data_IF_216743489604
#
_entry.id   IF_216743489604
#
_cell.length_a   1.000
_cell.length_b   1.000
_cell.length_c   1.000
_cell.angle_alpha   90.00
_cell.angle_beta   90.00
_cell.angle_gamma   90.00
#
_symmetry.space_group_name_H-M   'P 1'
#
loop_
_entity.id
_entity.type
_entity.pdbx_description
1 polymer ?
#
# COMPACT_ATOMS: atom_id res chain seq x y z
N UNK A 1 -5.65 3.18 20.84
CA UNK A 1 -3.92 2.27 20.41
C UNK A 1 -4.08 1.86 19.30
N UNK A 2 -3.54 1.32 18.17
CA UNK A 2 -3.15 1.21 17.46
C UNK A 2 -2.71 -0.51 16.96
N UNK A 3 -3.56 -1.49 16.84
CA UNK A 3 -3.36 -2.60 17.50
C UNK A 3 -2.18 -3.22 16.75
N UNK A 4 -1.76 -2.28 15.21
CA UNK A 4 -0.65 -3.17 14.42
C UNK A 4 0.73 -2.34 15.10
N UNK A 5 0.84 -1.77 16.01
CA UNK A 5 1.90 -2.11 17.46
C UNK A 5 2.73 -3.55 17.90
N UNK A 6 1.80 -4.29 18.08
CA UNK A 6 1.81 -5.49 18.61
C UNK A 6 2.23 -6.95 17.35
N UNK A 7 2.30 -6.38 15.80
CA UNK A 7 2.24 -7.62 14.88
C UNK A 7 4.27 -8.32 15.14
N UNK A 8 4.48 -8.89 15.81
CA UNK A 8 6.13 -9.60 15.91
C UNK A 8 6.76 -9.82 14.33
N UNK A 9 5.77 -10.06 13.58
CA UNK A 9 6.31 -9.93 12.01
C UNK A 9 6.66 -8.64 11.40
N UNK A 10 6.33 -7.80 12.13
CA UNK A 10 6.49 -6.50 11.78
C UNK A 10 8.02 -5.53 11.82
N UNK A 11 9.20 -5.57 10.58
CA UNK A 11 9.94 -4.50 10.69
C UNK A 11 10.41 -4.23 11.72
N UNK A 12 11.68 -4.38 12.38
CA UNK A 12 11.86 -3.48 13.66
C UNK A 12 13.17 -2.24 13.23
N UNK A 13 13.74 -2.62 12.46
CA UNK A 13 14.92 -1.66 11.94
C UNK A 13 14.88 -1.73 10.12
N UNK A 14 15.88 -0.87 9.63
CA UNK A 14 15.65 -0.97 8.23
C UNK A 14 16.33 -1.95 7.46
N UNK A 15 16.84 -2.31 8.05
CA UNK A 15 17.70 -4.23 7.01
C UNK A 15 16.96 -4.85 7.21
N UNK A 16 15.85 -4.85 7.94
CA UNK A 16 14.71 -6.41 8.09
C UNK A 16 13.99 -6.24 7.16
N UNK A 17 13.83 -4.56 6.08
CA UNK A 17 12.73 -4.58 5.37
C UNK A 17 13.06 -5.08 3.70
N UNK A 18 12.08 -5.85 3.63
CA UNK A 18 12.27 -6.08 1.80
C UNK A 18 12.59 -5.15 1.04
N UNK A 19 13.66 -5.13 0.48
CA UNK A 19 13.42 -3.52 -0.59
C UNK A 19 14.70 -2.48 0.25
N UNK A 20 15.28 -3.06 0.99
CA UNK A 20 16.22 -2.47 1.72
C UNK A 20 16.86 -1.07 1.35
N UNK A 21 17.38 -2.06 -0.08
CA UNK A 21 18.18 -0.47 -0.62
C UNK A 21 17.27 0.40 -0.96
N UNK A 22 16.74 0.61 -1.65
CA UNK A 22 15.00 1.64 -1.95
C UNK A 22 15.18 2.46 -0.42
N UNK A 23 14.81 2.01 0.37
CA UNK A 23 14.59 2.18 1.95
C UNK A 23 15.61 3.00 2.02
N UNK A 24 16.85 2.69 2.35
CA UNK A 24 18.31 3.60 2.63
C UNK A 24 18.20 4.51 1.57
N UNK A 25 17.91 4.77 0.52
CA UNK A 25 18.01 5.77 -0.63
C UNK A 25 16.64 6.66 0.39
N UNK A 26 15.48 6.19 0.61
CA UNK A 26 14.96 7.06 1.09
C UNK A 26 15.24 7.86 2.72
N UNK A 27 15.96 6.75 3.42
CA UNK A 27 16.41 7.60 4.79
C UNK A 27 17.09 8.46 4.43
N UNK A 28 18.10 8.71 3.26
CA UNK A 28 19.13 9.60 2.96
C UNK A 28 18.59 10.75 2.97
N UNK A 29 17.23 10.33 2.29
CA UNK A 29 16.84 11.82 1.49
C UNK A 29 16.08 12.56 2.79
N UNK A 30 15.19 11.59 3.84
CA UNK A 30 14.93 12.02 4.86
C UNK A 30 15.42 12.62 6.17
N UNK A 31 16.65 12.18 6.16
CA UNK A 31 17.88 12.27 7.35
C UNK A 31 18.69 13.71 6.65
N UNK A 32 18.65 14.31 5.66
CA UNK A 32 19.50 15.48 5.36
C UNK A 32 18.97 16.41 6.45
N UNK A 33 19.85 17.66 6.50
CA UNK A 33 19.82 18.62 7.53
C UNK A 33 18.46 19.36 7.56
N UNK A 34 18.37 19.70 5.72
CA UNK A 34 17.35 20.58 5.30
C UNK A 34 16.32 19.62 4.28
N UNK A 35 15.51 18.26 4.65
CA UNK A 35 14.85 17.67 3.67
C UNK A 35 13.73 18.22 3.22
N UNK A 36 13.78 17.35 1.73
CA UNK A 36 12.39 17.98 0.92
C UNK A 36 11.21 17.36 1.40
N UNK A 37 9.64 18.23 1.11
CA UNK A 37 8.49 17.38 1.14
C UNK A 37 8.29 16.52 0.22
N UNK A 38 7.82 15.50 0.56
CA UNK A 38 8.52 14.10 0.10
C UNK A 38 6.60 13.53 -0.66
N UNK A 39 6.42 12.35 -1.14
CA UNK A 39 5.39 12.08 -1.72
C UNK A 39 5.85 10.56 -1.59
N UNK A 40 5.64 9.69 -1.23
CA UNK A 40 6.01 8.11 -0.89
C UNK A 40 5.10 7.47 -1.75
N UNK A 41 5.29 7.08 -2.83
CA UNK A 41 4.16 6.22 -3.85
C UNK A 41 4.73 4.82 -3.67
N UNK A 42 3.34 3.97 -3.54
CA UNK A 42 4.05 2.39 -3.82
C UNK A 42 2.56 1.66 -3.50
N UNK A 43 2.59 0.31 -3.89
CA UNK A 43 0.97 -0.80 -3.83
C UNK A 43 1.46 -0.85 -2.35
N UNK A 44 -0.06 -1.58 -2.00
CA UNK A 44 -0.22 -2.01 -1.09
C UNK A 44 0.61 -2.40 -0.29
N UNK A 45 0.34 -2.83 1.08
CA UNK A 45 1.81 -3.88 1.95
C UNK A 45 3.18 -3.31 1.52
N UNK A 46 3.78 -2.63 0.68
CA UNK A 46 4.86 -2.48 0.24
C UNK A 46 6.15 -2.19 1.35
N UNK A 47 5.03 -1.42 2.45
CA UNK A 47 6.09 -1.33 3.76
C UNK A 47 6.70 -0.04 4.33
N UNK A 48 5.60 1.21 3.27
CA UNK A 48 5.36 2.54 3.32
C UNK A 48 5.55 2.78 4.74
N UNK A 49 4.53 2.58 5.13
CA UNK A 49 3.61 2.83 6.39
C UNK A 49 5.12 2.23 7.70
N UNK A 50 5.43 1.14 7.29
CA UNK A 50 6.35 1.03 8.37
C UNK A 50 7.76 1.50 8.47
N UNK A 51 8.36 1.86 6.92
CA UNK A 51 9.51 2.50 6.72
C UNK A 51 9.39 4.09 7.75
N UNK A 52 8.26 4.82 7.02
CA UNK A 52 7.69 6.25 7.85
C UNK A 52 7.99 6.10 9.63
N UNK A 53 7.30 4.73 10.40
CA UNK A 53 7.42 5.03 11.23
C UNK A 53 8.95 4.31 11.85
N UNK A 54 9.88 3.96 11.54
CA UNK A 54 10.88 3.57 11.75
C UNK A 54 11.86 4.74 11.54
N UNK A 55 11.79 5.89 10.57
CA UNK A 55 12.41 6.81 10.31
C UNK A 55 12.11 8.11 10.91
N UNK A 56 10.43 8.03 11.00
CA UNK A 56 9.61 9.72 11.48
C UNK A 56 9.19 9.23 12.77
N UNK A 57 8.95 8.08 13.54
CA UNK A 57 8.48 7.91 14.73
C UNK A 57 8.87 9.09 16.17
N UNK A 58 9.27 10.06 15.62
CA UNK A 58 9.34 10.56 17.03
C UNK A 58 8.31 11.17 17.49
N UNK A 59 8.20 11.80 18.93
CA UNK A 59 7.25 12.68 19.16
C UNK A 59 6.86 14.20 18.39
N UNK A 60 7.46 14.53 17.58
CA UNK A 60 7.35 15.21 16.90
C UNK A 60 7.28 15.26 15.31
N UNK A 61 6.61 13.87 15.26
CA UNK A 61 5.91 13.73 14.21
C UNK A 61 4.38 13.86 14.57
N UNK A 62 3.50 14.52 13.88
CA UNK A 62 1.82 14.45 13.72
C UNK A 62 1.37 13.56 12.77
N UNK A 63 1.05 11.98 13.20
CA UNK A 63 -0.04 11.67 11.84
C UNK A 63 -1.41 11.55 11.76
N UNK A 64 -1.69 11.62 10.84
CA UNK A 64 -2.63 12.00 9.83
C UNK A 64 -3.22 10.64 9.44
N UNK A 65 -4.44 10.09 8.95
CA UNK A 65 -5.04 9.11 8.11
C UNK A 65 -6.06 9.83 7.41
N UNK A 66 -5.95 10.12 6.42
CA UNK A 66 -6.97 10.40 5.12
C UNK A 66 -8.04 10.30 5.11
N UNK A 67 -7.64 8.44 4.69
CA UNK A 67 -9.06 7.71 5.09
C UNK A 67 -9.98 7.95 6.15
N UNK A 68 -9.86 8.77 7.03
CA UNK A 68 -11.21 8.74 8.25
C UNK A 68 -11.41 10.31 7.83
N UNK A 69 -10.04 10.93 7.34
CA UNK A 69 -10.38 12.64 7.38
C UNK A 69 -10.35 13.04 6.03
N UNK A 70 -11.11 12.53 4.79
CA UNK A 70 -10.60 12.84 2.91
C UNK A 70 -10.59 14.60 2.96
N UNK A 71 -11.41 15.32 3.73
CA UNK A 71 -11.56 16.78 3.04
C UNK A 71 -10.46 17.88 4.55
N UNK A 72 -9.82 16.87 5.61
CA UNK A 72 -8.76 17.23 6.46
C UNK A 72 -9.72 18.54 7.27
N UNK A 73 -11.20 18.56 7.12
CA UNK A 73 -11.85 19.59 8.11
C UNK A 73 -11.43 19.08 9.80
N UNK A 74 -11.58 18.42 10.46
CA UNK A 74 -11.21 17.94 11.72
C UNK A 74 -9.92 18.20 12.16
N UNK A 75 -8.63 18.06 10.95
CA UNK A 75 -7.20 17.76 11.01
C UNK A 75 -6.92 19.04 10.54
N UNK A 76 -7.30 19.69 9.97
CA UNK A 76 -6.63 21.35 9.72
C UNK A 76 -6.16 22.43 11.28
N UNK A 77 -6.93 22.45 11.87
CA UNK A 77 -6.09 23.36 13.19
C UNK A 77 -5.05 22.81 13.99
N UNK A 78 -5.22 20.88 13.82
CA UNK A 78 -4.06 20.01 14.08
C UNK A 78 -2.60 20.44 13.07
N UNK A 79 -2.81 19.99 11.90
CA UNK A 79 -2.04 20.66 10.68
C UNK A 79 -1.38 22.00 11.12
N UNK A 80 -2.28 22.71 10.87
CA UNK A 80 -1.69 24.42 11.25
C UNK A 80 -0.60 24.79 12.74
N UNK A 81 -1.15 24.01 13.90
CA UNK A 81 -0.58 23.94 15.04
C UNK A 81 1.06 23.22 14.75
N UNK A 82 1.05 21.98 13.86
CA UNK A 82 1.88 21.52 14.08
C UNK A 82 2.72 22.04 12.90
N UNK A 83 2.51 22.75 12.04
CA UNK A 83 3.68 23.34 10.51
C UNK A 83 4.15 24.81 11.80
N UNK A 84 3.76 25.48 12.71
CA UNK A 84 3.73 26.79 13.51
C UNK A 84 4.66 26.38 14.27
N UNK A 85 4.60 25.20 14.89
CA UNK A 85 5.67 24.40 16.01
C UNK A 85 7.18 24.63 15.74
N UNK A 86 7.75 25.49 16.32
CA UNK A 86 9.49 25.63 16.23
C UNK A 86 9.67 24.46 17.42
N UNK A 87 10.48 23.80 15.91
CA UNK A 87 11.52 22.68 16.89
C UNK A 87 13.18 23.15 17.48
N UNK A 88 12.67 23.11 19.02
CA UNK A 88 14.64 23.48 19.37
C UNK A 88 15.87 22.46 18.90
N UNK A 89 17.03 22.98 18.92
CA UNK A 89 18.04 22.17 18.60
C UNK A 89 17.98 21.27 16.67
N UNK A 90 17.36 22.32 15.59
CA UNK A 90 17.64 22.21 14.15
C UNK A 90 16.85 20.99 14.01
N UNK A 91 15.91 20.46 14.54
CA UNK A 91 15.32 19.01 14.62
C UNK A 91 14.19 19.33 13.49
N UNK A 92 13.62 18.59 12.55
CA UNK A 92 12.34 18.50 11.61
C UNK A 92 11.25 18.53 12.75
N UNK A 93 9.75 18.79 12.32
CA UNK A 93 8.93 18.78 12.77
C UNK A 93 8.04 17.84 11.51
N UNK A 94 7.94 16.87 11.52
CA UNK A 94 7.40 16.06 10.43
C UNK A 94 5.92 15.86 10.55
N UNK A 95 4.65 16.02 9.24
CA UNK A 95 3.75 15.86 9.19
C UNK A 95 3.62 14.15 8.15
N UNK A 96 2.91 14.30 8.26
CA UNK A 96 2.78 12.33 7.67
C UNK A 96 0.93 12.16 7.57
N UNK A 97 0.72 11.89 6.96
CA UNK A 97 -0.57 11.60 5.76
C UNK A 97 -0.59 10.62 4.89
N UNK A 98 -0.51 9.98 5.49
CA UNK A 98 -1.36 8.06 5.32
C UNK A 98 -2.07 8.40 4.38
N UNK A 99 -2.16 7.63 3.18
CA UNK A 99 -3.34 7.75 2.52
C UNK A 99 -3.55 8.73 1.42
N UNK A 100 -2.89 9.83 1.38
CA UNK A 100 -3.50 10.90 0.41
C UNK A 100 -3.84 10.87 -1.04
N UNK A 101 -3.58 9.95 -1.60
CA UNK A 101 -4.24 9.63 -2.67
C UNK A 101 -5.79 10.42 -2.47
N UNK A 102 -6.55 9.50 -1.34
CA UNK A 102 -7.82 9.77 -0.96
C UNK A 102 -8.43 11.03 -0.45
N UNK A 103 -7.08 12.04 -0.42
CA UNK A 103 -7.96 13.56 -0.35
C UNK A 103 -8.64 14.15 -0.75
N UNK A 104 -9.35 14.73 -0.65
CA UNK A 104 -10.00 15.94 -1.59
C UNK A 104 -9.27 17.10 -2.21
N UNK A 105 -10.00 17.62 -3.62
CA UNK A 105 -9.37 19.13 -4.31
C UNK A 105 -9.45 19.99 -3.39
N UNK A 106 -10.23 20.44 -2.67
CA UNK A 106 -10.37 21.29 -1.35
C UNK A 106 -8.88 20.89 0.34
N UNK A 107 -8.65 20.01 0.52
CA UNK A 107 -7.99 19.53 1.14
C UNK A 107 -6.74 19.53 0.67
N UNK A 108 -6.39 19.21 -0.42
CA UNK A 108 -4.96 19.48 -1.56
C UNK A 108 -4.24 21.07 -1.39
N UNK A 109 -5.56 22.01 -2.12
CA UNK A 109 -5.82 23.00 -2.04
C UNK A 109 -5.14 23.54 -0.72
N UNK A 110 -5.71 23.24 0.31
CA UNK A 110 -5.30 23.90 1.54
C UNK A 110 -3.96 22.84 1.65
N UNK A 111 -2.87 22.18 1.68
CA UNK A 111 -1.79 21.62 2.34
C UNK A 111 -1.00 22.62 1.02
N UNK A 112 -1.61 22.39 -0.10
CA UNK A 112 -0.70 23.29 -1.36
C UNK A 112 -0.12 24.91 0.05
N UNK A 113 -1.09 25.29 0.21
CA UNK A 113 -1.42 26.73 1.03
C UNK A 113 -0.36 26.11 2.10
N UNK A 114 -0.09 25.42 2.85
CA UNK A 114 0.51 25.53 4.58
C UNK A 114 1.94 24.85 3.63
N UNK A 115 2.03 24.35 2.65
CA UNK A 115 3.75 23.84 2.15
C UNK A 115 4.00 25.23 2.00
N UNK A 116 3.50 25.94 1.26
CA UNK A 116 4.09 27.51 0.73
C UNK A 116 4.37 28.13 1.91
N UNK A 117 3.59 28.35 3.39
CA UNK A 117 3.62 29.23 3.85
C UNK A 117 4.73 29.08 5.08
N UNK A 118 4.81 27.79 5.50
CA UNK A 118 5.39 27.03 6.69
C UNK A 118 6.66 26.18 6.46
N UNK A 119 7.77 26.84 5.27
CA UNK A 119 8.97 26.33 4.90
C UNK A 119 9.79 26.26 6.05
N UNK A 120 9.60 26.41 7.14
CA UNK A 120 10.64 26.37 8.25
C UNK A 120 11.35 25.12 8.58
N UNK A 121 10.71 24.74 10.09
CA UNK A 121 11.15 23.18 10.43
C UNK A 121 10.39 22.70 10.88
N UNK A 122 9.16 22.80 9.43
CA UNK A 122 8.15 21.85 9.13
C UNK A 122 8.47 21.02 7.18
N UNK A 123 8.37 19.57 7.83
CA UNK A 123 7.88 19.23 6.38
C UNK A 123 7.13 17.83 6.58
N UNK A 124 6.43 17.74 5.24
CA UNK A 124 5.29 16.73 4.76
C UNK A 124 5.88 15.57 4.28
N UNK A 125 4.84 14.49 4.61
CA UNK A 125 5.23 13.11 3.48
C UNK A 125 3.89 12.78 3.63
N UNK A 126 3.40 12.63 1.58
CA UNK A 126 2.09 12.35 1.91
C UNK A 126 2.35 10.55 0.89
N UNK A 127 1.94 9.80 2.05
CA UNK A 127 1.62 7.96 1.33
C UNK A 127 0.74 8.16 0.68
N UNK A 128 1.26 7.50 -0.44
CA UNK A 128 0.36 7.22 -1.73
C UNK A 128 -0.08 5.80 -2.31
N UNK A 129 -0.64 5.59 -2.84
CA UNK A 129 -0.72 4.74 -3.73
C UNK A 129 -0.80 4.74 -5.06
N UNK A 130 -2.02 5.92 -5.12
CA UNK A 130 -1.68 6.45 -7.08
C UNK A 130 -1.22 7.75 -6.63
N UNK A 131 -0.40 8.21 -7.54
CA UNK A 131 0.39 9.48 -7.92
C UNK A 131 -1.20 10.02 -8.77
N UNK A 132 -1.88 9.65 -9.48
CA UNK A 132 -1.98 10.36 -10.02
C UNK A 132 -3.65 11.44 -9.41
N UNK A 133 -3.65 10.84 -8.63
CA UNK A 133 -4.67 11.33 -7.41
C UNK A 133 -4.18 12.27 -6.61
N UNK A 134 -2.81 12.43 -6.97
CA UNK A 134 -2.20 14.06 -6.46
C UNK A 134 -2.13 15.01 -7.52
N UNK A 135 -2.88 16.57 -7.26
CA UNK A 135 -3.02 17.10 -7.66
C UNK A 135 -1.56 18.21 -8.29
N UNK A 136 -1.38 18.38 -9.42
CA UNK A 136 0.07 19.06 -10.09
C UNK A 136 0.54 20.07 -9.20
N UNK A 137 -0.56 20.60 -8.63
CA UNK A 137 0.53 21.89 -7.81
C UNK A 137 0.70 21.30 -5.57
N UNK A 138 0.92 20.29 -5.83
CA UNK A 138 1.26 19.65 -4.69
C UNK A 138 2.89 18.84 -5.34
N UNK A 139 2.59 17.79 -6.15
CA UNK A 139 3.87 17.63 -6.86
C UNK A 139 4.60 18.26 -6.96
N UNK A 140 4.75 19.49 -7.56
CA UNK A 140 5.63 20.59 -7.63
C UNK A 140 6.47 20.93 -6.67
N UNK A 141 5.83 20.67 -5.91
CA UNK A 141 6.02 20.95 -4.43
C UNK A 141 7.15 20.52 -3.46
N UNK A 142 7.04 18.77 -3.45
CA UNK A 142 7.22 17.55 -3.14
C UNK A 142 8.15 16.63 -4.16
N UNK A 143 9.14 16.28 -2.85
CA UNK A 143 9.95 14.89 -3.83
C UNK A 143 9.31 13.81 -3.85
N UNK A 144 8.93 13.32 -5.57
CA UNK A 144 8.86 12.07 -5.44
C UNK A 144 8.98 10.92 -5.37
N UNK A 145 9.09 9.98 -4.55
CA UNK A 145 10.03 8.57 -3.88
C UNK A 145 9.28 7.67 -4.33
N UNK A 146 9.46 6.37 -5.18
CA UNK A 146 8.55 5.63 -5.42
C UNK A 146 9.65 3.67 -4.58
N UNK A 147 8.42 3.73 -3.40
CA UNK A 147 9.16 2.20 -3.11
C UNK A 147 9.63 1.40 -3.61
N UNK A 148 9.80 -0.02 -3.06
CA UNK A 148 10.47 -1.24 -3.78
C UNK A 148 9.31 -1.25 -4.11
N UNK A 149 9.71 -1.81 -5.82
CA UNK A 149 8.82 -2.91 -6.66
C UNK A 149 9.65 -4.07 -6.35
N UNK A 150 9.02 -5.02 -5.65
CA UNK A 150 9.68 -6.40 -5.38
C UNK A 150 9.38 -7.26 -6.65
N UNK A 151 10.08 -8.14 -6.80
CA UNK A 151 9.77 -9.04 -7.68
C UNK A 151 9.52 -10.89 -7.07
N UNK A 152 8.35 -11.40 -7.83
CA UNK A 152 8.13 -12.55 -6.68
C UNK A 152 9.06 -13.72 -6.12
N UNK A 153 10.26 -13.41 -6.70
CA UNK A 153 11.37 -14.31 -5.99
C UNK A 153 12.11 -13.59 -5.22
N UNK A 154 11.88 -12.18 -4.52
CA UNK A 154 12.09 -11.67 -3.44
C UNK A 154 11.41 -11.57 -2.59
N UNK A 155 10.06 -11.35 -2.87
CA UNK A 155 9.01 -12.47 -1.81
C UNK A 155 9.10 -13.34 -1.10
N UNK A 156 9.38 -14.37 -2.20
CA UNK A 156 9.57 -15.95 -1.62
C UNK A 156 10.35 -15.81 -0.88
N UNK A 157 11.72 -15.01 -1.15
CA UNK A 157 12.72 -15.43 -0.11
C UNK A 157 12.71 -14.75 1.25
N UNK A 158 11.90 -13.42 1.49
CA UNK A 158 11.45 -13.19 2.29
C UNK A 158 10.18 -13.60 3.27
N UNK A 159 8.96 -14.53 2.48
CA UNK A 159 7.96 -15.75 3.06
C UNK A 159 8.69 -16.53 3.76
N UNK A 160 9.77 -17.15 3.23
CA UNK A 160 11.13 -18.05 3.41
C UNK A 160 11.89 -17.77 5.23
N UNK A 161 11.76 -16.40 5.10
CA UNK A 161 12.59 -16.31 6.08
C UNK A 161 12.64 -16.12 7.26
N UNK A 162 10.46 -15.69 7.01
CA UNK A 162 9.60 -15.37 8.36
C UNK A 162 8.93 -16.60 8.49
N UNK A 163 8.96 -16.96 7.72
CA UNK A 163 7.99 -18.91 7.93
C UNK A 163 8.46 -19.78 7.50
N UNK A 164 9.87 -20.36 7.69
CA UNK A 164 10.89 -20.95 7.59
C UNK A 164 9.98 -22.88 7.60
N UNK A 165 8.34 -22.84 8.10
CA UNK A 165 8.06 -24.16 7.82
C UNK A 165 7.34 -24.04 6.80
N UNK A 166 7.20 -23.19 6.18
CA UNK A 166 5.99 -23.07 4.79
C UNK A 166 7.03 -24.52 4.00
N UNK A 167 6.55 -25.07 2.97
CA UNK A 167 7.18 -25.87 1.54
C UNK A 167 7.74 -24.88 0.71
N UNK A 168 8.81 -25.06 0.21
CA UNK A 168 9.31 -24.17 -0.74
C UNK A 168 8.10 -23.82 -1.93
N UNK A 169 7.60 -24.88 -2.62
CA UNK A 169 6.77 -24.84 -3.64
C UNK A 169 5.25 -23.67 -3.21
N UNK A 170 4.84 -24.08 -2.09
CA UNK A 170 3.89 -23.34 -1.60
C UNK A 170 4.28 -21.62 -1.08
N UNK A 171 5.43 -21.74 -0.88
CA UNK A 171 6.31 -19.91 -0.64
C UNK A 171 6.61 -19.35 -2.31
N UNK A 172 7.19 -20.19 -2.75
CA UNK A 172 7.28 -19.41 -4.72
C UNK A 172 5.51 -19.06 -5.03
N UNK A 173 4.46 -20.28 -4.96
CA UNK A 173 3.41 -19.77 -5.20
C UNK A 173 2.68 -18.35 -4.62
N UNK A 174 3.12 -18.38 -3.39
CA UNK A 174 2.75 -17.51 -2.15
C UNK A 174 3.15 -15.89 -2.97
N UNK A 175 5.00 -15.96 -3.48
CA UNK A 175 5.16 -14.72 -3.97
C UNK A 175 5.11 -14.56 -5.43
N UNK A 176 4.48 -15.20 -6.23
CA UNK A 176 3.68 -15.15 -7.57
C UNK A 176 2.13 -14.85 -7.18
N UNK A 177 1.55 -14.85 -6.32
CA UNK A 177 0.47 -14.45 -6.11
C UNK A 177 0.07 -13.06 -5.64
N UNK A 178 1.32 -12.96 -4.71
CA UNK A 178 1.20 -11.51 -4.01
C UNK A 178 1.16 -10.21 -4.60
N UNK A 179 1.66 -9.93 -5.97
CA UNK A 179 1.37 -8.67 -6.81
C UNK A 179 2.41 -7.83 -6.06
N UNK A 180 3.30 -8.47 -5.43
CA UNK A 180 4.11 -7.07 -4.77
C UNK A 180 3.56 -6.72 -3.05
N UNK A 181 2.47 -7.54 -2.44
CA UNK A 181 1.94 -6.94 -1.53
C UNK A 181 2.95 -8.20 -0.78
N UNK A 182 3.77 -7.90 0.13
CA UNK A 182 5.00 -8.76 0.98
C UNK A 182 4.03 -8.77 2.22
N UNK A 183 3.12 -7.65 2.78
CA UNK A 183 2.13 -8.21 3.90
C UNK A 183 1.42 -9.28 3.76
N UNK A 184 0.83 -9.29 2.66
CA UNK A 184 0.10 -10.33 2.47
C UNK A 184 0.70 -11.41 2.45
N UNK A 185 2.18 -11.91 1.64
CA UNK A 185 2.32 -12.90 1.48
C UNK A 185 2.83 -13.58 2.88
N UNK A 186 3.33 -12.43 3.60
CA UNK A 186 4.18 -13.11 5.16
C UNK A 186 2.56 -13.73 5.80
N UNK A 187 1.56 -12.66 6.04
CA UNK A 187 0.64 -13.82 6.78
C UNK A 187 -0.03 -14.98 6.05
N UNK A 188 -0.08 -15.23 4.33
CA UNK A 188 -0.06 -16.30 4.14
C UNK A 188 0.76 -17.55 4.48
N UNK A 189 2.39 -17.04 4.23
CA UNK A 189 2.95 -18.18 4.88
C UNK A 189 2.97 -18.23 6.57
N UNK A 190 2.47 -17.56 7.20
CA UNK A 190 2.69 -17.42 8.73
C UNK A 190 1.23 -18.29 9.50
N UNK A 191 -0.01 -18.53 8.39
CA UNK A 191 -1.30 -18.62 8.55
C UNK A 191 -1.09 -20.26 7.76
N UNK A 192 -0.02 -20.36 7.33
CA UNK A 192 -0.12 -22.00 7.28
C UNK A 192 -0.76 -22.51 5.78
N UNK A 193 -0.57 -21.61 4.90
CA UNK A 193 -0.79 -21.74 3.50
C UNK A 193 -2.08 -22.58 2.70
N UNK A 194 -2.53 -22.72 3.35
CA UNK A 194 -3.79 -24.08 2.76
C UNK A 194 -5.08 -23.13 2.25
N UNK A 195 -5.05 -21.86 2.70
CA UNK A 195 -6.23 -21.14 2.13
C UNK A 195 -6.49 -20.77 1.02
N UNK A 196 -5.17 -20.50 -0.12
CA UNK A 196 -5.36 -20.25 -1.54
C UNK A 196 -6.02 -20.76 -2.19
N UNK A 197 -7.00 -20.55 -2.80
CA UNK A 197 -8.32 -20.99 -3.39
C UNK A 197 -7.14 -21.41 -4.85
N UNK A 198 -7.63 -22.58 -5.10
CA UNK A 198 -6.96 -23.15 -5.79
C UNK A 198 -7.32 -22.97 -7.50
N UNK A 199 -6.84 -21.95 -7.93
CA UNK A 199 -7.49 -21.35 -9.23
C UNK A 199 -7.70 -22.30 -10.42
N UNK A 200 -6.66 -23.74 -10.24
CA UNK A 200 -6.52 -24.50 -10.56
C UNK A 200 -7.78 -25.37 -11.63
N UNK A 201 -8.57 -25.62 -10.41
CA UNK A 201 -9.75 -25.47 -10.27
C UNK A 201 -10.75 -25.02 -11.21
N UNK A 202 -10.84 -23.60 -11.38
CA UNK A 202 -11.92 -23.11 -11.79
C UNK A 202 -11.28 -23.01 -13.20
N UNK A 203 -11.94 -23.84 -14.24
CA UNK A 203 -12.40 -23.86 -15.28
C UNK A 203 -13.26 -22.87 -15.59
N UNK A 204 -13.54 -22.38 -16.95
CA UNK A 204 -14.08 -21.27 -17.33
C UNK A 204 -15.55 -22.11 -17.53
N UNK A 205 -16.54 -21.22 -16.41
CA UNK A 205 -18.06 -21.77 -16.30
C UNK A 205 -18.86 -22.07 -17.52
N UNK A 206 -19.38 -22.87 -17.87
CA UNK A 206 -20.04 -23.62 -18.67
C UNK A 206 -21.29 -23.65 -19.00
N UNK A 207 -21.84 -23.83 -17.35
CA UNK A 207 -23.35 -23.86 -16.73
C UNK A 207 -23.46 -22.89 -15.11
N UNK A 208 -24.64 -22.48 -15.47
CA UNK A 208 -25.12 -21.69 -13.94
C UNK A 208 -24.56 -21.87 -12.77
N UNK A 209 -24.19 -23.56 -12.54
CA UNK A 209 -23.92 -24.21 -11.44
C UNK A 209 -22.81 -23.44 -11.42
N UNK A 210 -21.81 -23.92 -12.15
CA UNK A 210 -20.20 -22.96 -12.12
C UNK A 210 -20.11 -22.12 -12.01
N UNK A 211 -20.92 -21.14 -12.35
CA UNK A 211 -21.27 -19.55 -12.40
C UNK A 211 -21.54 -18.86 -10.59
N UNK A 212 -22.39 -20.29 -10.29
CA UNK A 212 -23.01 -19.91 -8.60
C UNK A 212 -21.49 -20.49 -7.89
N UNK A 213 -20.46 -21.54 -8.14
CA UNK A 213 -19.48 -21.67 -7.04
C UNK A 213 -18.64 -20.95 -7.70
N UNK A 214 -18.20 -20.25 -9.23
CA UNK A 214 -17.32 -18.61 -9.15
C UNK A 214 -17.86 -17.34 -7.88
N UNK A 215 -18.96 -17.30 -7.96
CA UNK A 215 -19.26 -16.33 -7.23
C UNK A 215 -19.34 -16.04 -6.14
N UNK A 216 -19.61 -17.65 -5.53
CA UNK A 216 -19.10 -17.58 -3.84
C UNK A 216 -17.10 -18.03 -3.55
N UNK A 217 -17.17 -18.29 -4.41
CA UNK A 217 -15.18 -18.30 -4.54
C UNK A 217 -14.88 -16.45 -4.61
N UNK A 218 -15.52 -15.54 -5.14
CA UNK A 218 -15.34 -14.61 -5.18
C UNK A 218 -15.65 -13.46 -3.89
N UNK A 219 -16.86 -14.38 -3.36
CA UNK A 219 -17.38 -13.63 -1.76
C UNK A 219 -16.09 -13.91 -0.72
N UNK A 220 -15.95 -15.23 -1.08
CA UNK A 220 -14.84 -16.03 -0.07
C UNK A 220 -13.29 -14.92 -0.15
N UNK A 221 -13.03 -14.77 -1.71
CA UNK A 221 -11.96 -13.90 -1.27
C UNK A 221 -12.28 -12.49 -1.21
N UNK A 222 -13.20 -11.98 -1.45
CA UNK A 222 -13.72 -10.35 -0.66
C UNK A 222 -13.42 -10.81 0.81
N UNK A 223 -13.94 -11.71 1.74
CA UNK A 223 -13.68 -11.48 2.86
C UNK A 223 -12.37 -11.89 3.54
N UNK A 224 -11.58 -12.98 2.66
CA UNK A 224 -10.33 -13.07 3.27
C UNK A 224 -9.17 -12.06 2.86
N UNK A 225 -9.64 -10.77 2.21
CA UNK A 225 -8.80 -9.59 1.70
C UNK A 225 -7.67 -9.79 0.50
N UNK A 226 -7.98 -10.68 -0.14
CA UNK A 226 -7.10 -11.34 -1.41
C UNK A 226 -7.49 -10.29 -2.59
N UNK A 227 -6.44 -9.82 -3.30
CA UNK A 227 -6.46 -8.92 -4.22
C UNK A 227 -7.73 -10.19 -5.46
N UNK A 228 -8.32 -9.35 -6.01
CA UNK A 228 -8.69 -9.83 -7.38
C UNK A 228 -8.22 -9.42 -8.02
N UNK A 229 -7.05 -8.75 -8.51
CA UNK A 229 -6.08 -8.65 -9.06
C UNK A 229 -5.46 -10.27 -9.60
N UNK A 230 -4.82 -10.57 -8.38
CA UNK A 230 -4.37 -12.09 -8.24
C UNK A 230 -4.87 -12.95 -9.04
N UNK A 231 -6.34 -13.28 -8.93
CA UNK A 231 -7.01 -14.26 -9.42
C UNK A 231 -7.14 -13.44 -11.30
N UNK A 232 -7.39 -12.74 -11.60
CA UNK A 232 -7.91 -12.53 -12.84
C UNK A 232 -6.20 -12.53 -13.72
N UNK A 233 -5.13 -12.00 -13.30
CA UNK A 233 -3.79 -12.29 -14.10
C UNK A 233 -3.84 -13.71 -14.26
N UNK A 234 -4.08 -14.77 -13.60
CA UNK A 234 -3.76 -16.34 -14.09
C UNK A 234 -5.12 -16.75 -14.87
N UNK A 235 -5.66 -16.04 -15.38
CA UNK A 235 -7.12 -16.50 -16.66
C UNK A 235 -6.30 -15.60 -17.55
N UNK A 236 -5.59 -14.55 -17.79
CA UNK A 236 -5.32 -13.70 -18.81
C UNK A 236 -3.97 -14.44 -19.78
N UNK A 237 -3.69 -15.76 -19.19
CA UNK A 237 -2.38 -16.29 -20.00
C UNK A 237 -3.24 -17.17 -20.75
N UNK A 238 -4.30 -17.38 -21.51
CA UNK A 238 -5.36 -18.13 -21.82
C UNK A 238 -5.79 -17.44 -23.53
N UNK A 239 -5.67 -16.54 -23.78
CA UNK A 239 -5.09 -15.65 -25.13
C UNK A 239 -7.44 -15.25 -25.13
N UNK A 240 -7.18 -15.18 -24.42
CA UNK A 240 -8.87 -14.68 -24.36
C UNK A 240 -9.28 -13.08 -24.25
N UNK A 241 -7.74 -12.30 -23.29
CA UNK A 241 -7.14 -11.34 -23.59
C UNK A 241 -7.32 -10.33 -24.74
N UNK A 242 -6.59 -11.04 -25.44
CA UNK A 242 -6.62 -9.75 -26.70
C UNK A 242 -7.94 -9.47 -27.67
N UNK A 243 -8.94 -10.64 -27.36
CA UNK A 243 -9.88 -9.91 -28.27
C UNK A 243 -11.17 -8.84 -27.50
N UNK A 244 -10.99 -8.80 -26.52
CA UNK A 244 -11.80 -7.93 -25.96
C UNK A 244 -11.51 -6.34 -25.73
N UNK A 245 -10.41 -5.87 -26.19
CA UNK A 245 -9.62 -4.54 -25.97
C UNK A 245 -9.89 -4.66 -23.95
N UNK A 246 -9.23 -5.20 -23.34
CA UNK A 246 -8.50 -5.14 -21.91
C UNK A 246 -9.32 -5.53 -21.09
N UNK A 247 -10.75 -5.89 -21.15
CA UNK A 247 -11.56 -6.63 -20.64
C UNK A 247 -11.64 -7.77 -20.42
N UNK A 248 -11.96 -9.16 -19.72
CA UNK A 248 -12.16 -10.43 -19.60
C UNK A 248 -14.06 -10.19 -19.43
N UNK A 249 -14.63 -10.93 -20.27
CA UNK A 249 -15.89 -10.41 -20.64
C UNK A 249 -16.85 -11.05 -19.25
N UNK A 250 -16.59 -12.19 -18.86
CA UNK A 250 -17.14 -12.97 -17.70
C UNK A 250 -17.13 -12.30 -16.72
N UNK A 251 -15.90 -11.35 -15.71
CA UNK A 251 -15.35 -10.66 -14.80
C UNK A 251 -16.17 -9.69 -14.94
N UNK A 252 -16.84 -8.97 -15.88
CA UNK A 252 -17.99 -7.97 -16.01
C UNK A 252 -19.24 -8.36 -16.29
N UNK A 253 -19.26 -9.96 -16.49
CA UNK A 253 -20.76 -10.60 -16.41
C UNK A 253 -20.91 -10.82 -14.73
N UNK A 254 -20.05 -11.49 -14.51
CA UNK A 254 -20.08 -11.44 -12.90
C UNK A 254 -20.48 -10.40 -11.71
N UNK A 255 -19.25 -9.43 -12.19
CA UNK A 255 -19.62 -8.10 -11.88
C UNK A 255 -21.17 -7.66 -11.69
N UNK A 256 -21.70 -7.57 -12.97
CA UNK A 256 -22.97 -7.13 -13.41
C UNK A 256 -24.37 -8.15 -12.48
N UNK A 257 -24.02 -9.12 -12.49
CA UNK A 257 -24.75 -10.20 -11.56
C UNK A 257 -24.63 -9.91 -9.96
N UNK A 258 -23.64 -10.07 -9.84
CA UNK A 258 -23.54 -9.40 -8.49
C UNK A 258 -24.00 -8.16 -7.49
N UNK A 259 -24.38 -7.30 -8.73
CA UNK A 259 -25.38 -5.85 -8.50
C UNK A 259 -27.00 -6.32 -8.47
N UNK A 260 -27.27 -7.85 -8.83
CA UNK A 260 -28.82 -7.87 -9.26
C UNK A 260 -28.90 -9.14 -7.95
N UNK A 261 -28.65 -9.83 -7.13
CA UNK A 261 -28.60 -9.68 -6.05
C UNK A 261 -27.97 -9.15 -4.62
#
# INVERSE_FOLDING_TARGET
>A
MDTTEFDPHRPRQLEDMAGVTEWKRFSTIVGRPDPPHVILAGGAGTGKSCVLRLLLGSATTLWLRCSQDPSLRDSRDRIKAAARRRVLDGKINWIVLEHADLLHADAQSFLRRIIETNMGSTRFVLEVRDVAAIAEPLLSRTVLFSGPTLMPYEITAEVRKRAPHVDPHVAIRIGEQSGGNIRWAVLQGLGGGDGMIDTATLQTPDTVTQWADVLRAMEDIQKTGTSPRAWIGDYSTGGAWDRAGGACPWAITAAKLSKRV
#
